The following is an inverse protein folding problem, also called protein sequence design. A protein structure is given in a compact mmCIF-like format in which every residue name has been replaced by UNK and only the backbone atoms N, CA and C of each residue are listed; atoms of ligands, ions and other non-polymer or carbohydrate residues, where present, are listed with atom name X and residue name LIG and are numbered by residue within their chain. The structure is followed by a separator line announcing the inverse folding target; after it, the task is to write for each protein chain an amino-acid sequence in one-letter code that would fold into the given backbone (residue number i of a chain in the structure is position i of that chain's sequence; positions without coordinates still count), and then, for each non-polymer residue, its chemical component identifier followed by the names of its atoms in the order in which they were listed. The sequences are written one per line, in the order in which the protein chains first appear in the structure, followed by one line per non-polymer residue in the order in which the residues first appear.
data_IF_836034650597
#
_entry.id   IF_836034650597
#
_cell.length_a   1.000
_cell.length_b   1.000
_cell.length_c   1.000
_cell.angle_alpha   90.00
_cell.angle_beta   90.00
_cell.angle_gamma   90.00
#
_symmetry.space_group_name_H-M   'P 1'
#
loop_
_entity.id
_entity.type
_entity.pdbx_description
1 polymer ?
#
# COMPACT_ATOMS: atom_id res chain seq x y z
N UNK A 1 -13.96 18.41 -2.65
CA UNK A 1 -13.56 19.12 -2.58
C UNK A 1 -13.02 18.50 -0.80
N UNK A 2 -13.99 17.94 -0.28
CA UNK A 2 -13.85 17.26 1.46
C UNK A 2 -12.73 16.27 1.37
N UNK A 3 -12.82 15.10 -0.27
CA UNK A 3 -11.59 14.60 -0.23
C UNK A 3 -10.12 14.80 -0.39
N UNK A 4 -9.90 16.32 -0.37
CA UNK A 4 -8.52 16.98 0.05
C UNK A 4 -8.30 17.53 1.04
N UNK A 5 -9.51 18.07 1.90
CA UNK A 5 -8.79 18.51 3.24
C UNK A 5 -8.53 17.31 4.51
N UNK A 6 -9.48 16.62 4.47
CA UNK A 6 -9.40 15.44 5.61
C UNK A 6 -7.81 14.43 5.18
N UNK A 7 -7.17 14.06 4.10
CA UNK A 7 -5.63 13.95 3.82
C UNK A 7 -4.80 14.99 4.19
N UNK A 8 -5.32 16.11 3.87
CA UNK A 8 -4.19 17.65 4.39
C UNK A 8 -4.44 17.79 5.60
N UNK A 9 -5.33 18.01 6.84
CA UNK A 9 -5.20 17.96 7.77
C UNK A 9 -4.45 16.56 8.37
N UNK A 10 -4.64 15.12 8.06
CA UNK A 10 -4.19 14.07 8.65
C UNK A 10 -2.48 14.13 7.88
N UNK A 11 -2.24 14.55 7.31
CA UNK A 11 -0.56 14.86 6.96
C UNK A 11 0.25 16.24 7.25
N UNK A 12 -1.04 17.44 7.84
CA UNK A 12 0.30 18.32 8.82
C UNK A 12 0.06 18.10 10.27
N UNK A 13 -1.27 17.24 10.61
CA UNK A 13 -1.51 17.32 12.36
C UNK A 13 -1.13 16.26 12.51
N UNK A 14 -1.75 15.26 12.20
CA UNK A 14 -1.83 14.00 12.84
C UNK A 14 -0.55 13.14 12.51
N UNK A 15 0.36 13.33 11.60
CA UNK A 15 1.83 12.68 11.01
C UNK A 15 2.64 12.53 11.58
N UNK A 16 3.05 14.20 11.98
CA UNK A 16 3.93 15.19 12.35
C UNK A 16 3.84 15.05 14.23
N UNK A 17 2.64 14.74 14.42
CA UNK A 17 2.41 14.24 15.64
C UNK A 17 2.99 12.85 15.74
N UNK A 18 2.88 12.14 15.58
CA UNK A 18 3.51 10.49 15.63
C UNK A 18 4.84 10.95 15.30
N UNK A 19 5.66 11.37 14.86
CA UNK A 19 6.67 11.89 14.84
C UNK A 19 7.36 12.24 16.28
N UNK A 20 6.57 13.72 16.70
CA UNK A 20 6.95 13.92 17.82
C UNK A 20 6.59 12.64 19.31
N UNK A 21 5.54 12.23 19.03
CA UNK A 21 6.06 10.99 20.24
C UNK A 21 7.18 10.02 19.92
N UNK A 22 7.27 9.56 18.54
CA UNK A 22 8.60 8.72 18.64
C UNK A 22 9.75 9.67 19.20
N UNK A 23 10.08 10.91 18.90
CA UNK A 23 11.17 11.52 19.41
C UNK A 23 11.00 12.00 20.93
N UNK A 24 9.85 11.95 21.72
CA UNK A 24 9.62 12.18 22.93
C UNK A 24 10.09 11.21 23.74
N UNK A 25 9.20 9.94 23.21
CA UNK A 25 9.24 8.42 23.90
C UNK A 25 10.68 7.71 23.67
N UNK A 26 11.84 8.34 23.36
CA UNK A 26 12.93 7.30 22.72
C UNK A 26 13.53 6.28 23.75
N UNK A 27 13.35 6.42 24.74
CA UNK A 27 13.40 5.90 26.20
C UNK A 27 12.75 4.60 26.65
N UNK A 28 11.68 4.56 26.00
CA UNK A 28 10.67 3.07 25.61
C UNK A 28 10.69 2.78 24.86
N UNK A 29 11.61 2.60 24.10
CA UNK A 29 11.32 1.62 23.01
C UNK A 29 12.83 1.51 22.05
N UNK A 30 13.12 0.28 21.98
CA UNK A 30 14.17 -0.19 21.15
C UNK A 30 15.06 0.69 19.85
N UNK A 31 15.56 1.20 19.80
CA UNK A 31 16.38 1.98 18.40
C UNK A 31 16.01 1.05 16.83
N UNK A 32 15.60 -0.24 17.08
CA UNK A 32 15.58 -0.64 15.59
C UNK A 32 13.61 -0.62 15.39
N UNK A 33 13.07 -0.93 16.50
CA UNK A 33 11.77 -0.74 16.36
C UNK A 33 11.30 0.72 16.03
N UNK A 34 12.06 1.49 16.86
CA UNK A 34 11.53 3.31 16.58
C UNK A 34 12.06 3.07 15.09
N UNK A 35 13.07 2.54 14.10
CA UNK A 35 13.71 3.56 12.89
C UNK A 35 12.23 2.51 12.10
N UNK A 36 11.86 1.72 12.38
CA UNK A 36 10.80 0.96 11.42
C UNK A 36 9.65 1.82 11.71
N UNK A 37 9.63 2.41 12.69
CA UNK A 37 7.89 3.28 13.05
C UNK A 37 8.49 4.50 11.90
N UNK A 38 9.73 5.07 12.40
CA UNK A 38 9.71 6.11 11.50
C UNK A 38 9.40 6.08 9.64
N UNK A 39 10.56 4.76 9.72
CA UNK A 39 10.18 4.09 7.89
C UNK A 39 8.72 3.91 7.47
N UNK A 40 8.00 3.00 8.65
CA UNK A 40 6.75 2.90 8.09
C UNK A 40 5.59 4.27 8.06
N UNK A 41 6.08 5.45 9.30
CA UNK A 41 5.33 6.68 9.00
C UNK A 41 5.54 7.39 7.98
N UNK A 42 6.65 7.23 7.61
CA UNK A 42 7.28 8.21 6.14
C UNK A 42 6.12 7.26 4.93
N UNK A 43 6.29 6.17 4.53
CA UNK A 43 5.57 5.41 3.96
C UNK A 43 4.13 5.62 3.45
N UNK A 44 3.64 5.58 4.59
CA UNK A 44 2.17 5.70 4.35
C UNK A 44 2.12 7.37 4.04
N UNK A 45 2.95 8.33 4.92
CA UNK A 45 2.68 9.83 4.75
C UNK A 45 3.16 10.24 2.87
N UNK A 46 3.71 9.23 2.35
CA UNK A 46 4.27 9.40 1.01
C UNK A 46 3.04 8.84 0.01
N UNK A 47 2.48 7.65 0.62
CA UNK A 47 1.71 7.15 0.00
C UNK A 47 0.11 8.38 0.20
N UNK A 48 -0.49 8.30 1.07
CA UNK A 48 -1.41 9.32 1.37
C UNK A 48 -1.09 11.00 0.41
N UNK A 49 0.23 11.18 0.21
CA UNK A 49 0.66 12.81 -0.14
C UNK A 49 0.53 12.27 -1.79
N UNK A 50 0.68 10.70 -2.22
CA UNK A 50 0.44 10.83 -3.38
C UNK A 50 -0.72 10.52 -4.16
N UNK A 51 -1.42 9.75 -3.39
CA UNK A 51 -3.11 9.39 -3.74
C UNK A 51 -4.23 10.78 -3.51
N UNK A 52 -3.45 11.66 -2.69
CA UNK A 52 -4.84 12.79 -2.20
C UNK A 52 -4.08 14.06 -3.16
N UNK A 53 -3.02 14.31 -3.63
CA UNK A 53 -2.47 15.81 -4.03
C UNK A 53 -1.50 15.14 -5.27
N UNK A 54 -0.77 14.25 -5.42
CA UNK A 54 0.01 13.93 -6.54
C UNK A 54 -0.94 13.24 -8.35
N UNK A 55 -1.54 12.61 -7.54
CA UNK A 55 -2.90 11.57 -8.73
C UNK A 55 -3.98 11.53 -8.25
N UNK A 56 -4.44 11.83 -6.90
CA UNK A 56 -5.90 12.33 -6.94
C UNK A 56 -7.02 11.19 -7.75
N UNK A 57 -6.62 9.82 -7.19
CA UNK A 57 -7.66 8.78 -8.37
C UNK A 57 -8.61 8.49 -7.57
N UNK A 58 -9.40 8.45 -8.59
CA UNK A 58 -10.74 8.52 -8.50
C UNK A 58 -11.41 6.53 -9.42
N UNK A 59 -11.89 6.19 -8.56
CA UNK A 59 -12.94 4.44 -9.09
C UNK A 59 -13.54 4.81 -9.92
N UNK A 60 -13.80 4.44 -11.82
CA UNK A 60 -14.64 4.88 -12.36
C UNK A 60 -15.62 3.75 -12.37
N UNK A 61 -16.51 3.54 -11.39
CA UNK A 61 -17.63 2.25 -11.41
C UNK A 61 -18.87 3.13 -12.51
N UNK A 62 -18.87 2.01 -13.12
CA UNK A 62 -18.82 0.22 -13.20
C UNK A 62 -18.05 -0.28 -13.95
N UNK A 63 -16.89 0.74 -14.61
CA UNK A 63 -15.79 0.33 -15.63
C UNK A 63 -14.78 -0.51 -14.70
N UNK A 64 -13.85 -1.29 -15.42
CA UNK A 64 -12.32 -1.44 -14.78
C UNK A 64 -11.50 -0.47 -14.91
N UNK A 65 -11.44 0.74 -14.32
CA UNK A 65 -11.17 1.65 -14.39
C UNK A 65 -10.42 3.04 -13.87
N UNK A 66 -9.48 3.59 -13.47
CA UNK A 66 -9.19 4.45 -12.74
C UNK A 66 -9.35 6.00 -13.57
N UNK A 67 -9.38 7.12 -12.96
CA UNK A 67 -9.22 8.40 -13.45
C UNK A 67 -8.52 9.07 -12.56
N UNK A 68 -7.58 10.03 -12.63
CA UNK A 68 -6.56 10.63 -12.05
C UNK A 68 -6.62 12.40 -12.68
N UNK A 69 -6.57 12.99 -11.64
CA UNK A 69 -7.13 14.23 -12.04
C UNK A 69 -5.78 15.09 -11.35
N UNK A 70 -5.02 14.87 -10.74
CA UNK A 70 -3.80 15.59 -9.81
C UNK A 70 -2.68 15.81 -10.89
N UNK A 71 -1.75 16.80 -10.51
CA UNK A 71 -0.51 17.15 -11.19
C UNK A 71 0.47 16.53 -12.09
N UNK A 72 0.65 15.21 -11.93
CA UNK A 72 1.65 14.34 -12.37
C UNK A 72 0.77 13.72 -13.54
N UNK A 73 -0.65 13.85 -13.02
CA UNK A 73 -1.71 13.08 -14.14
C UNK A 73 -1.89 13.36 -15.29
N UNK A 74 -1.16 15.10 -15.56
CA UNK A 74 -1.75 16.17 -16.49
C UNK A 74 -0.73 16.33 -16.71
N UNK A 75 0.77 15.93 -16.87
CA UNK A 75 1.82 15.99 -17.60
C UNK A 75 1.72 15.22 -18.72
N UNK A 76 1.22 14.58 -19.26
CA UNK A 76 1.22 13.42 -20.37
C UNK A 76 2.30 12.08 -20.24
N UNK A 77 2.43 11.65 -18.92
CA UNK A 77 3.65 10.56 -18.67
C UNK A 77 2.33 9.59 -19.06
N UNK A 78 3.39 8.45 -19.91
CA UNK A 78 2.74 7.02 -20.18
C UNK A 78 2.16 6.89 -18.91
N UNK A 79 0.80 6.24 -18.99
CA UNK A 79 0.29 6.04 -18.18
C UNK A 79 0.49 4.08 -17.12
N UNK A 80 1.94 3.43 -17.79
CA UNK A 80 2.61 2.62 -17.05
C UNK A 80 3.13 2.83 -16.26
N UNK A 81 3.55 4.12 -16.22
CA UNK A 81 4.86 5.05 -15.38
C UNK A 81 4.26 5.56 -14.64
N UNK A 82 3.19 5.99 -14.35
CA UNK A 82 2.36 6.44 -13.59
C UNK A 82 1.88 5.56 -12.75
N UNK A 83 1.45 3.92 -13.47
CA UNK A 83 0.77 3.16 -12.49
C UNK A 83 2.33 3.09 -11.84
N UNK A 84 3.31 2.39 -12.41
CA UNK A 84 4.32 1.97 -11.68
C UNK A 84 5.14 2.90 -10.05
N UNK A 85 4.46 4.34 -10.44
CA UNK A 85 4.53 4.86 -9.49
C UNK A 85 4.01 5.20 -8.20
N UNK A 86 2.62 4.61 -8.12
CA UNK A 86 1.63 4.74 -7.56
C UNK A 86 1.59 3.50 -7.07
N UNK A 87 2.03 2.18 -7.68
CA UNK A 87 2.14 1.26 -7.16
C UNK A 87 3.41 1.12 -5.74
N UNK A 88 4.41 1.55 -6.17
CA UNK A 88 5.73 1.68 -5.26
C UNK A 88 5.22 2.24 -4.37
N UNK A 89 4.68 3.29 -4.16
CA UNK A 89 4.40 3.66 -2.96
C UNK A 89 3.31 3.15 -1.96
N UNK A 90 2.02 2.64 -2.68
CA UNK A 90 1.28 1.86 -2.38
C UNK A 90 2.11 0.18 -1.71
N UNK A 91 2.72 -0.26 -2.42
CA UNK A 91 3.40 -1.25 -1.75
C UNK A 91 4.25 -1.27 -0.92
N UNK A 92 5.16 0.28 -0.68
CA UNK A 92 5.92 0.58 0.23
C UNK A 92 5.82 0.57 1.20
N UNK A 93 4.60 0.33 1.66
CA UNK A 93 3.87 0.81 3.04
C UNK A 93 3.85 -0.91 3.99
N UNK A 94 3.49 -1.59 3.25
CA UNK A 94 3.23 -2.92 3.68
C UNK A 94 4.37 -3.48 4.09
N UNK A 95 5.76 -4.11 3.39
CA UNK A 95 7.00 -4.33 4.00
C UNK A 95 7.49 -3.45 5.46
N UNK A 96 7.22 -2.68 5.34
CA UNK A 96 7.31 -1.70 6.80
C UNK A 96 6.72 -1.88 7.88
N UNK A 97 5.11 -2.09 7.61
CA UNK A 97 4.40 -2.81 8.67
C UNK A 97 4.91 -3.87 8.83
N UNK A 98 5.32 -5.04 7.84
CA UNK A 98 5.42 -6.80 7.67
C UNK A 98 6.85 -6.31 8.89
N UNK A 99 7.36 -5.80 8.94
CA UNK A 99 8.65 -5.64 9.52
C UNK A 99 8.36 -5.22 10.78
N UNK A 100 7.53 -4.47 11.43
CA UNK A 100 7.19 -3.54 12.62
C UNK A 100 6.36 -4.92 13.07
N UNK A 101 5.70 -5.89 13.05
CA UNK A 101 4.97 -6.91 12.93
C UNK A 101 5.59 -8.00 13.87
N UNK A 102 6.45 -8.36 12.58
CA UNK A 102 7.67 -9.43 13.27
C UNK A 102 8.44 -9.00 14.59
N UNK A 103 9.15 -7.76 14.13
CA UNK A 103 9.91 -7.25 15.53
C UNK A 103 9.29 -6.91 16.52
N UNK A 104 7.85 -6.58 16.85
CA UNK A 104 6.72 -6.54 17.86
C UNK A 104 6.69 -7.80 18.62
N UNK A 105 6.44 -9.17 17.47
CA UNK A 105 6.13 -10.28 17.71
C UNK A 105 6.76 -10.85 18.74
N UNK A 106 8.35 -10.84 17.89
CA UNK A 106 9.37 -11.84 18.29
C UNK A 106 9.72 -10.77 19.84
N UNK A 107 9.32 -9.62 20.12
CA UNK A 107 9.76 -8.53 21.29
C UNK A 107 8.72 -9.49 22.58
N UNK A 108 7.59 -9.62 22.11
CA UNK A 108 6.54 -9.61 23.06
C UNK A 108 6.71 -11.12 23.70
N UNK A 109 6.68 -12.10 22.94
CA UNK A 109 7.14 -13.68 22.99
C UNK A 109 8.52 -13.87 23.62
N UNK A 110 9.78 -12.87 23.41
CA UNK A 110 11.33 -13.10 24.13
C UNK A 110 11.45 -13.77 25.53
N UNK A 111 10.38 -13.60 26.40
CA UNK A 111 10.44 -14.09 27.81
C UNK A 111 9.56 -15.34 28.21
N UNK A 112 8.75 -15.71 26.82
CA UNK A 112 7.57 -16.86 26.74
C UNK A 112 8.65 -18.34 26.67
N UNK A 113 7.85 -19.33 26.69
CA UNK A 113 8.46 -20.58 26.20
C UNK A 113 7.59 -21.19 24.36
N UNK A 114 7.69 -19.99 23.68
CA UNK A 114 6.93 -20.10 22.39
C UNK A 114 7.27 -20.46 21.25
N UNK A 115 7.21 -21.46 20.98
CA UNK A 115 7.67 -22.55 19.55
C UNK A 115 7.86 -21.54 18.26
N UNK A 116 7.58 -20.12 18.65
CA UNK A 116 7.38 -19.37 17.06
C UNK A 116 8.53 -18.31 17.25
N UNK A 117 9.18 -18.64 17.98
CA UNK A 117 10.44 -17.80 18.59
C UNK A 117 11.56 -18.01 16.79
N UNK A 118 11.31 -17.24 16.45
CA UNK A 118 12.55 -17.10 14.95
C UNK A 118 13.48 -16.32 15.34
N UNK A 119 14.68 -17.08 15.03
CA UNK A 119 15.85 -16.20 14.79
C UNK A 119 16.17 -15.13 14.09
N UNK A 120 17.36 -14.46 14.17
CA UNK A 120 17.29 -13.20 13.62
C UNK A 120 17.62 -13.19 12.13
N UNK A 121 18.29 -14.22 12.05
CA UNK A 121 18.51 -14.51 10.53
C UNK A 121 17.23 -15.46 9.68
N UNK A 122 15.93 -15.87 10.33
CA UNK A 122 14.87 -16.45 9.48
C UNK A 122 14.15 -15.41 9.54
N UNK A 123 13.58 -14.21 10.61
CA UNK A 123 13.24 -13.37 10.35
C UNK A 123 13.48 -12.60 9.51
N UNK A 124 14.89 -12.37 8.56
CA UNK A 124 15.68 -10.88 7.64
C UNK A 124 14.70 -12.10 6.36
N UNK A 125 15.29 -13.41 6.16
CA UNK A 125 14.64 -14.32 5.18
C UNK A 125 13.73 -14.11 4.91
N UNK A 126 12.43 -13.94 5.96
CA UNK A 126 10.85 -14.37 5.87
C UNK A 126 10.75 -12.27 5.31
N UNK A 127 11.18 -11.67 6.01
CA UNK A 127 10.96 -10.12 4.95
C UNK A 127 11.40 -10.07 3.98
N UNK A 128 12.87 -10.68 3.45
CA UNK A 128 12.70 -10.84 2.14
C UNK A 128 12.36 -11.58 1.04
N UNK A 129 11.75 -12.55 1.88
CA UNK A 129 10.54 -13.36 0.79
C UNK A 129 9.46 -12.44 0.76
N UNK A 130 9.09 -12.09 1.46
CA UNK A 130 7.86 -10.91 1.86
C UNK A 130 8.10 -9.64 0.46
N UNK A 131 9.06 -9.12 1.07
CA UNK A 131 9.23 -7.80 0.31
C UNK A 131 9.41 -8.36 -1.29
N UNK A 132 9.97 -9.41 -1.16
CA UNK A 132 10.08 -10.16 -3.18
C UNK A 132 9.02 -10.04 -3.29
N UNK A 133 7.70 -11.16 -2.75
CA UNK A 133 6.49 -10.88 -3.02
C UNK A 133 6.06 -10.35 -3.59
N UNK A 134 5.68 -8.84 -2.85
CA UNK A 134 5.32 -7.54 -2.98
C UNK A 134 5.98 -6.75 -3.63
N UNK A 135 7.06 -6.79 -4.50
CA UNK A 135 7.90 -6.25 -5.75
C UNK A 135 7.83 -6.74 -6.74
N UNK A 136 7.10 -8.17 -6.81
CA UNK A 136 6.45 -8.51 -7.78
C UNK A 136 4.69 -7.60 -8.55
N UNK A 137 4.49 -7.61 -7.52
CA UNK A 137 3.33 -6.87 -7.99
C UNK A 137 3.26 -5.18 -8.20
N UNK A 138 4.42 -4.54 -7.89
CA UNK A 138 5.33 -3.30 -8.14
C UNK A 138 5.42 -3.69 -10.12
N UNK A 139 5.85 -4.75 -10.34
CA UNK A 139 6.25 -4.95 -12.19
C UNK A 139 5.07 -5.80 -12.13
N UNK A 140 4.17 -6.17 -12.03
CA UNK A 140 2.96 -6.76 -12.38
C UNK A 140 1.84 -5.28 -12.67
N UNK A 141 2.17 -4.33 -11.91
CA UNK A 141 1.20 -3.08 -11.98
C UNK A 141 2.04 -2.62 -13.30
N UNK A 142 3.47 -2.46 -13.67
CA UNK A 142 4.17 -1.85 -14.57
C UNK A 142 3.32 -2.50 -16.28
N UNK A 143 3.52 -3.56 -15.84
CA UNK A 143 3.15 -4.71 -16.92
C UNK A 143 1.77 -4.73 -17.75
N UNK A 144 0.91 -5.07 -16.78
CA UNK A 144 -0.35 -4.85 -16.69
C UNK A 144 -1.46 -3.74 -16.84
N UNK A 145 -1.17 -2.59 -16.30
CA UNK A 145 -1.88 -1.57 -15.73
C UNK A 145 -1.68 -0.53 -17.08
N UNK A 146 -2.31 -1.28 -17.92
CA UNK A 146 -2.20 -0.91 -19.68
C UNK A 146 -3.80 -0.56 -19.73
N UNK A 147 -4.04 0.17 -21.00
CA UNK A 147 -5.25 0.61 -20.86
C UNK A 147 -5.75 -0.86 -21.84
N UNK A 148 -7.20 -1.31 -22.25
CA UNK A 148 -7.60 -2.52 -22.63
C UNK A 148 -7.44 -2.14 -24.54
N UNK A 149 -7.41 -3.44 -25.16
CA UNK A 149 -7.78 -2.96 -26.63
C UNK A 149 -8.83 -2.18 -26.94
N UNK A 150 -9.44 -2.46 -26.43
CA UNK A 150 -11.59 -1.43 -26.43
C UNK A 150 -11.03 -0.08 -26.24
N UNK A 151 -10.01 0.44 -25.50
CA UNK A 151 -9.73 1.73 -24.63
C UNK A 151 -10.18 3.14 -26.06
N UNK A 152 -9.92 2.98 -26.53
CA UNK A 152 -10.84 4.38 -27.79
C UNK A 152 -11.99 4.20 -28.02
N UNK A 153 -12.34 2.97 -28.24
CA UNK A 153 -13.99 2.66 -28.80
C UNK A 153 -14.70 3.20 -27.06
N UNK A 154 -14.22 3.12 -25.93
CA UNK A 154 -14.66 3.34 -24.77
C UNK A 154 -14.72 5.05 -24.17
N UNK A 155 -13.52 5.23 -24.74
CA UNK A 155 -13.37 6.91 -24.87
C UNK A 155 -14.49 7.57 -25.58
N UNK A 156 -15.51 6.99 -26.32
CA UNK A 156 -16.55 7.71 -27.03
C UNK A 156 -17.85 7.57 -26.26
N UNK A 157 -17.75 6.63 -25.18
CA UNK A 157 -19.16 6.62 -24.48
C UNK A 157 -19.11 8.15 -23.76
N UNK A 158 -20.11 8.49 -23.69
CA UNK A 158 -20.47 9.80 -23.07
C UNK A 158 -19.86 10.32 -21.66
N UNK A 159 -19.93 9.27 -20.50
CA UNK A 159 -19.77 9.54 -19.25
C UNK A 159 -18.16 9.93 -19.27
N UNK A 160 -17.08 8.80 -20.18
CA UNK A 160 -16.29 8.88 -20.24
C UNK A 160 -15.30 9.63 -21.18
N UNK A 161 -16.34 10.41 -22.09
CA UNK A 161 -15.63 11.27 -23.05
C UNK A 161 -15.84 12.44 -22.12
N UNK A 162 -17.11 13.05 -21.39
CA UNK A 162 -16.65 13.90 -20.27
C UNK A 162 -15.72 14.45 -19.48
N UNK A 163 -15.02 12.95 -19.01
CA UNK A 163 -14.21 12.94 -18.22
C UNK A 163 -12.50 13.20 -18.73
N UNK A 164 -12.53 12.43 -19.98
CA UNK A 164 -11.57 13.15 -20.67
C UNK A 164 -11.51 14.39 -20.59
N UNK A 165 -12.89 15.19 -21.11
CA UNK A 165 -12.33 16.64 -21.65
C UNK A 165 -12.02 17.55 -20.56
N UNK A 166 -12.68 17.27 -19.48
CA UNK A 166 -12.29 17.56 -18.31
C UNK A 166 -10.62 17.80 -17.63
N UNK A 167 -9.75 17.24 -18.53
CA UNK A 167 -8.50 16.81 -18.16
C UNK A 167 -8.15 15.70 -17.14
N UNK A 168 -6.96 15.15 -17.25
CA UNK A 168 -6.39 14.65 -16.48
C UNK A 168 -6.18 12.95 -17.78
N UNK A 169 -5.97 11.66 -16.58
CA UNK A 169 -5.48 10.92 -17.28
C UNK A 169 -6.65 9.76 -17.32
N UNK A 170 -7.61 8.82 -18.18
CA UNK A 170 -7.82 8.01 -18.00
C UNK A 170 -6.99 6.40 -17.69
N UNK A 171 -7.25 5.66 -16.97
CA UNK A 171 -6.87 4.10 -17.21
C UNK A 171 -7.83 3.27 -17.47
N UNK A 172 -7.91 2.84 -18.68
CA UNK A 172 -9.49 1.73 -18.98
C UNK A 172 -8.93 0.74 -19.21
N UNK A 173 -9.05 -0.43 -17.89
CA UNK A 173 -8.88 -1.93 -17.68
C UNK A 173 -9.41 -2.59 -18.58
N UNK A 174 -10.88 -2.07 -18.97
CA UNK A 174 -11.73 -2.95 -19.62
C UNK A 174 -12.90 -2.52 -19.56
N UNK A 175 -14.05 -3.34 -19.78
CA UNK A 175 -16.08 -2.92 -20.15
C UNK A 175 -16.14 -3.15 -18.64
N UNK A 176 -16.99 -3.08 -17.78
CA UNK A 176 -17.74 -3.78 -16.80
C UNK A 176 -17.45 -5.17 -16.41
N UNK A 177 -17.14 -5.53 -15.59
CA UNK A 177 -16.66 -7.21 -15.23
C UNK A 177 -15.55 -7.67 -16.36
N UNK A 178 -14.68 -6.98 -16.63
CA UNK A 178 -13.81 -7.20 -17.51
C UNK A 178 -12.40 -6.59 -17.60
N UNK A 179 -11.90 -6.70 -17.12
CA UNK A 179 -10.10 -6.01 -16.68
C UNK A 179 -9.57 -7.02 -17.85
N UNK A 180 -9.27 -6.53 -18.82
CA UNK A 180 -8.89 -7.38 -19.66
C UNK A 180 -6.99 -7.93 -19.45
N UNK A 181 -6.19 -7.03 -19.55
CA UNK A 181 -4.93 -7.26 -18.76
C UNK A 181 -4.58 -7.36 -17.36
N UNK A 182 -5.38 -6.29 -17.19
CA UNK A 182 -5.22 -5.60 -15.43
C UNK A 182 -5.74 -7.09 -14.31
N UNK A 183 -6.49 -8.01 -14.62
CA UNK A 183 -6.99 -9.03 -14.35
C UNK A 183 -5.67 -9.84 -13.97
N UNK A 184 -4.79 -10.26 -14.88
CA UNK A 184 -3.58 -10.98 -14.31
C UNK A 184 -2.53 -10.64 -13.17
N UNK A 185 -3.03 -8.96 -12.99
CA UNK A 185 -2.08 -8.50 -11.76
C UNK A 185 -3.40 -8.57 -10.65
N UNK A 186 -4.74 -8.46 -10.79
CA UNK A 186 -5.64 -8.87 -9.43
C UNK A 186 -5.26 -10.00 -8.96
N UNK A 187 -5.02 -11.06 -9.98
CA UNK A 187 -4.76 -12.37 -9.56
C UNK A 187 -3.72 -12.74 -9.25
N UNK A 188 -2.14 -11.67 -9.52
CA UNK A 188 -0.68 -11.69 -8.78
C UNK A 188 -0.95 -11.18 -7.34
N UNK A 189 -1.89 -9.96 -6.69
CA UNK A 189 -1.96 -9.39 -6.06
C UNK A 189 -3.25 -10.41 -5.13
N UNK A 190 -3.94 -11.03 -5.41
CA UNK A 190 -4.92 -11.93 -4.70
C UNK A 190 -4.09 -13.42 -3.89
N UNK A 191 -3.09 -13.39 -5.39
CA UNK A 191 -2.15 -14.10 -4.23
C UNK A 191 -0.81 -14.24 -3.61
N UNK A 192 -0.40 -12.72 -3.70
CA UNK A 192 0.37 -11.94 -2.62
C UNK A 192 -0.63 -12.16 -1.35
N UNK A 193 -1.70 -11.68 -1.36
CA UNK A 193 -2.97 -11.58 -0.15
C UNK A 193 -2.79 -12.66 0.77
N UNK A 194 -3.34 -13.70 -0.46
CA UNK A 194 -3.81 -15.12 0.66
C UNK A 194 -2.03 -15.54 1.01
N UNK A 195 -0.65 -14.99 0.36
CA UNK A 195 0.10 -15.86 1.44
C UNK A 195 0.59 -14.80 2.61
N UNK A 196 0.45 -13.70 2.88
CA UNK A 196 0.71 -12.81 3.37
C UNK A 196 -0.10 -12.69 4.38
N UNK A 197 -1.04 -12.51 4.59
CA UNK A 197 -2.58 -12.18 5.20
C UNK A 197 -2.50 -13.28 6.53
N UNK A 198 -2.65 -14.79 6.21
CA UNK A 198 -2.74 -15.57 6.97
C UNK A 198 -1.42 -15.51 8.12
N UNK A 199 -0.14 -15.23 7.70
CA UNK A 199 1.13 -14.79 8.27
C UNK A 199 0.95 -13.55 8.91
N UNK A 200 0.21 -12.84 9.08
CA UNK A 200 -0.10 -11.44 9.67
C UNK A 200 -1.11 -11.98 10.76
N UNK A 201 -2.31 -12.85 10.78
CA UNK A 201 -3.52 -13.08 11.65
C UNK A 201 -2.73 -14.16 12.55
N UNK A 202 -1.67 -14.71 12.41
CA UNK A 202 -0.94 -15.69 13.05
C UNK A 202 -0.21 -14.91 14.24
N UNK A 203 0.48 -13.96 13.86
CA UNK A 203 0.99 -13.32 14.65
C UNK A 203 0.48 -12.27 15.45
N UNK A 204 -0.39 -11.64 14.95
CA UNK A 204 -0.89 -10.73 15.97
C UNK A 204 -2.15 -11.34 16.15
N UNK A 205 -2.39 -12.34 16.50
CA UNK A 205 -3.58 -13.43 17.30
C UNK A 205 -2.48 -13.71 18.47
N UNK A 206 -1.29 -14.52 18.09
CA UNK A 206 -0.49 -15.16 19.18
C UNK A 206 -0.12 -13.92 20.18
N UNK A 207 0.15 -12.54 19.26
CA UNK A 207 0.93 -11.63 20.02
C UNK A 207 -0.50 -11.08 21.16
N UNK A 208 -1.36 -11.12 20.85
CA UNK A 208 -2.84 -10.82 21.54
C UNK A 208 -3.24 -12.06 23.08
N UNK A 209 -3.05 -13.21 22.43
CA UNK A 209 -3.35 -14.26 23.51
C UNK A 209 -2.11 -14.29 24.73
N UNK A 210 -0.71 -14.16 24.02
CA UNK A 210 0.42 -13.85 24.89
C UNK A 210 0.59 -12.75 26.13
N UNK A 211 -0.03 -11.63 25.56
CA UNK A 211 -0.41 -10.58 26.16
C UNK A 211 -1.50 -10.66 26.73
N UNK A 212 -2.34 -11.04 26.33
CA UNK A 212 -3.39 -11.31 27.74
C UNK A 212 -3.00 -12.27 28.99
N UNK A 213 -2.37 -13.17 28.79
CA UNK A 213 -1.99 -14.42 29.50
C UNK A 213 -0.66 -13.59 30.74
N UNK A 214 -0.34 -12.28 29.96
CA UNK A 214 1.11 -11.85 30.77
C UNK A 214 0.22 -10.72 31.89
N UNK A 215 -1.10 -10.39 31.96
CA UNK A 215 -2.34 -9.29 32.63
C UNK A 215 -2.45 -10.03 34.08
N UNK A 216 -2.45 -10.97 33.93
CA UNK A 216 -3.05 -12.41 34.98
C UNK A 216 -1.28 -12.24 35.61
#
# INVERSE_FOLDING_TARGET
RYQSILPFITLVTIRPLIFVILKKKRDYMKPDIRLGYVISQFAMTAQEFNFCFLFRVHDLAPYAGLYCDGPICRMGIPKQYLMLFVSITTICTVPAFLLLLVRMHQRIIERTDSRLKLSTRSQNILIFVMVGILSSNVAGFYLFGRDCTEAEEMMRIPDLAWMAQRGGTLFLFGPPGKAEFFNKELMLLMCSILIIAPFVFVLTFHSLKIMREQRV
#
